data_IF_224886729364
#
_entry.id   IF_224886729364
#
_cell.length_a   1.000
_cell.length_b   1.000
_cell.length_c   1.000
_cell.angle_alpha   90.00
_cell.angle_beta   90.00
_cell.angle_gamma   90.00
#
_symmetry.space_group_name_H-M   'P 1'
#
loop_
_entity.id
_entity.type
_entity.pdbx_description
1 polymer ?
#
# COMPACT_ATOMS: atom_id res chain seq x y z
N UNK A 1 -24.55 -5.52 -1.63
CA UNK A 1 -24.83 -3.90 -2.28
C UNK A 1 -24.10 -2.85 -1.98
N UNK A 2 -24.35 -2.58 -0.44
CA UNK A 2 -23.80 -1.35 0.30
C UNK A 2 -22.06 -1.40 0.59
N UNK A 3 -21.62 -2.56 0.46
CA UNK A 3 -20.44 -2.85 0.03
C UNK A 3 -20.01 -2.83 -1.04
N UNK A 4 -20.43 -3.66 -2.37
CA UNK A 4 -19.77 -2.96 -3.10
C UNK A 4 -19.73 -1.74 -3.64
N UNK A 5 -20.84 -0.93 -3.44
CA UNK A 5 -20.73 0.39 -3.73
C UNK A 5 -19.84 1.19 -2.90
N UNK A 6 -19.33 1.27 -1.85
CA UNK A 6 -18.07 1.78 -1.24
C UNK A 6 -16.69 1.79 -1.93
N UNK A 7 -17.23 -0.03 -2.24
CA UNK A 7 -16.10 -0.21 -2.51
C UNK A 7 -15.65 0.38 -3.75
N UNK A 8 -16.71 0.80 -5.08
CA UNK A 8 -16.86 1.27 -6.54
C UNK A 8 -16.71 2.77 -6.15
N UNK A 9 -16.80 3.13 -4.93
CA UNK A 9 -16.68 4.59 -4.42
C UNK A 9 -15.43 4.97 -4.05
N UNK A 10 -14.90 4.14 -3.32
CA UNK A 10 -13.37 4.34 -2.62
C UNK A 10 -12.56 4.43 -3.96
N UNK A 11 -12.79 3.47 -5.15
CA UNK A 11 -12.05 3.37 -6.24
C UNK A 11 -11.81 4.19 -6.86
N UNK A 12 -13.11 5.36 -7.26
CA UNK A 12 -13.67 6.04 -7.95
C UNK A 12 -12.67 7.22 -7.09
N UNK A 13 -12.62 7.46 -5.98
CA UNK A 13 -11.59 8.56 -4.81
C UNK A 13 -10.56 8.73 -5.22
N UNK A 14 -9.98 6.78 -5.19
CA UNK A 14 -8.51 6.98 -5.43
C UNK A 14 -8.01 7.35 -6.98
N UNK A 15 -8.77 7.53 -7.54
CA UNK A 15 -8.20 8.11 -9.42
C UNK A 15 -8.20 9.22 -8.98
N UNK A 16 -9.10 9.96 -8.03
CA UNK A 16 -9.09 11.49 -8.04
C UNK A 16 -8.51 11.93 -6.55
N UNK A 17 -7.44 10.99 -6.25
CA UNK A 17 -6.82 11.40 -4.92
C UNK A 17 -5.68 11.87 -5.55
N UNK A 18 -5.05 13.27 -5.75
CA UNK A 18 -4.05 14.15 -6.58
C UNK A 18 -2.53 13.42 -5.67
N UNK A 19 -2.94 13.51 -3.43
CA UNK A 19 -1.94 13.30 -3.31
C UNK A 19 -1.44 11.71 -3.65
N UNK A 20 -2.50 11.07 -3.40
CA UNK A 20 -1.83 9.42 -3.78
C UNK A 20 -1.34 9.07 -5.43
N UNK A 21 -2.02 10.01 -6.14
CA UNK A 21 -1.61 10.42 -7.45
C UNK A 21 -0.20 10.26 -7.45
N UNK A 22 0.29 11.74 -6.84
CA UNK A 22 1.42 11.72 -6.96
C UNK A 22 2.53 10.95 -6.23
N UNK A 23 1.79 10.49 -5.06
CA UNK A 23 3.04 9.30 -4.29
C UNK A 23 2.77 8.14 -5.25
N UNK A 24 2.22 7.72 -6.04
CA UNK A 24 2.49 6.37 -7.13
C UNK A 24 3.29 6.84 -8.24
N UNK A 25 2.67 8.27 -8.78
CA UNK A 25 4.39 8.72 -9.38
C UNK A 25 5.51 8.74 -9.21
N UNK A 26 6.11 9.18 -7.94
CA UNK A 26 7.13 9.57 -7.05
C UNK A 26 7.63 7.81 -6.84
N UNK A 27 6.84 6.71 -6.44
CA UNK A 27 7.61 5.40 -6.19
C UNK A 27 7.41 4.65 -7.59
N UNK A 28 7.10 4.82 -8.35
CA UNK A 28 7.01 4.44 -9.95
C UNK A 28 8.32 5.07 -10.57
N UNK A 29 9.02 5.92 -10.35
CA UNK A 29 9.90 6.85 -10.98
C UNK A 29 11.16 6.48 -9.71
N UNK A 30 11.12 5.44 -8.79
CA UNK A 30 12.47 4.61 -7.95
C UNK A 30 12.79 3.38 -8.71
N UNK A 31 13.94 3.64 -8.72
CA UNK A 31 14.75 2.43 -9.49
C UNK A 31 13.89 0.87 -8.69
N UNK A 32 13.86 0.39 -9.99
CA UNK A 32 13.07 -0.88 -9.20
C UNK A 32 13.98 -1.87 -8.31
N UNK A 33 15.35 -1.37 -7.92
CA UNK A 33 16.24 -2.23 -6.65
C UNK A 33 15.61 -1.42 -5.54
N UNK A 34 15.70 -0.26 -5.84
CA UNK A 34 15.09 1.12 -4.66
C UNK A 34 14.29 0.21 -3.13
N UNK A 35 14.96 -0.01 -2.03
CA UNK A 35 14.72 -0.20 -1.18
C UNK A 35 13.21 1.09 -0.17
N UNK A 36 12.50 0.79 -0.22
CA UNK A 36 11.88 1.84 0.73
C UNK A 36 12.43 1.74 2.14
N UNK A 37 13.52 0.59 2.56
CA UNK A 37 14.11 1.02 3.51
C UNK A 37 14.72 1.98 3.85
N UNK A 38 15.81 2.55 2.41
CA UNK A 38 16.15 3.48 2.69
C UNK A 38 15.75 4.54 2.48
N UNK A 39 14.57 5.51 3.00
CA UNK A 39 14.03 6.24 3.12
C UNK A 39 13.58 6.54 4.92
N UNK A 40 13.38 5.48 5.38
CA UNK A 40 13.24 4.95 6.84
C UNK A 40 13.74 6.45 7.72
N UNK A 41 15.19 6.52 7.39
CA UNK A 41 15.91 7.31 8.58
C UNK A 41 15.86 9.21 7.29
N UNK A 42 15.17 9.28 6.54
CA UNK A 42 15.23 10.73 5.92
C UNK A 42 14.89 11.89 7.13
N UNK A 43 15.46 12.50 7.69
CA UNK A 43 14.60 13.56 8.58
C UNK A 43 14.19 14.49 8.20
N UNK A 44 13.25 15.56 8.89
CA UNK A 44 12.75 16.59 8.06
C UNK A 44 13.41 17.75 7.88
N UNK A 45 14.77 17.70 8.40
CA UNK A 45 15.92 18.62 8.11
C UNK A 45 16.80 18.47 6.85
N UNK A 46 16.58 17.27 6.19
CA UNK A 46 16.82 16.63 5.11
C UNK A 46 16.48 17.80 4.10
N UNK A 47 17.89 18.29 3.50
CA UNK A 47 17.79 19.45 2.08
C UNK A 47 17.30 18.66 1.01
N UNK A 48 17.72 17.27 0.68
CA UNK A 48 17.39 16.59 -0.11
C UNK A 48 15.95 16.78 -0.58
N UNK A 49 15.05 17.18 -1.11
CA UNK A 49 13.64 17.37 -1.01
C UNK A 49 13.03 16.33 -2.23
N UNK A 50 13.91 15.77 -2.86
CA UNK A 50 13.42 14.29 -3.60
C UNK A 50 13.45 13.08 -2.80
N UNK A 51 14.50 13.25 -1.36
CA UNK A 51 13.99 11.80 -0.33
C UNK A 51 12.91 12.13 0.40
N UNK A 52 13.03 13.53 1.30
CA UNK A 52 11.97 14.17 1.44
C UNK A 52 10.61 13.49 0.62
N UNK A 53 9.95 14.12 -0.90
CA UNK A 53 9.12 13.93 -0.91
C UNK A 53 9.10 12.31 -1.19
N UNK A 54 10.10 11.80 -1.14
CA UNK A 54 9.82 10.23 -1.48
C UNK A 54 9.46 9.34 -0.34
N UNK A 55 10.22 10.13 0.87
CA UNK A 55 9.48 9.20 2.04
C UNK A 55 7.88 9.84 2.67
N UNK A 56 7.38 11.50 2.17
CA UNK A 56 6.15 10.93 2.84
C UNK A 56 5.16 10.20 1.22
N UNK A 57 5.65 10.06 0.33
CA UNK A 57 4.73 9.42 -0.60
C UNK A 57 4.99 7.91 -0.02
N UNK A 58 5.70 7.31 0.17
CA UNK A 58 5.60 6.24 0.92
C UNK A 58 4.56 6.13 2.17
N UNK A 59 4.72 7.15 3.16
CA UNK A 59 3.86 6.96 4.09
C UNK A 59 2.43 7.26 3.69
N UNK A 60 2.27 8.08 2.48
CA UNK A 60 0.73 8.13 1.80
C UNK A 60 0.02 6.87 1.96
N UNK A 61 1.38 6.24 1.07
CA UNK A 61 0.53 4.81 -0.06
C UNK A 61 0.93 4.19 1.23
N UNK A 62 1.22 3.99 2.39
CA UNK A 62 1.32 2.94 3.62
C UNK A 62 -0.39 3.03 4.36
N UNK A 63 -0.01 4.44 4.50
CA UNK A 63 -1.48 4.17 5.26
C UNK A 63 -2.82 4.50 4.49
N UNK A 64 -2.70 4.36 3.09
CA UNK A 64 -4.10 3.98 2.43
C UNK A 64 -3.88 3.12 2.51
N UNK A 65 -2.96 1.76 2.00
CA UNK A 65 -3.44 0.71 2.07
C UNK A 65 -3.78 -0.23 3.25
N UNK A 66 -3.05 0.17 4.78
CA UNK A 66 -3.69 -0.07 6.17
C UNK A 66 -5.02 0.44 6.16
N UNK A 67 -5.75 1.55 5.63
CA UNK A 67 -6.93 2.05 6.08
C UNK A 67 -7.91 0.89 4.94
N UNK A 68 -7.66 0.34 4.07
CA UNK A 68 -8.06 -0.07 2.75
C UNK A 68 -8.42 -1.88 3.64
N UNK A 69 -7.39 -2.02 3.65
CA UNK A 69 -7.07 -3.59 4.55
C UNK A 69 -7.95 -3.73 5.81
N UNK A 70 -8.08 -2.68 6.55
CA UNK A 70 -9.13 -2.51 7.59
C UNK A 70 -10.39 -2.81 7.45
N UNK A 71 -10.56 -1.68 6.59
CA UNK A 71 -11.79 -1.73 5.82
C UNK A 71 -12.34 -3.43 5.48
N UNK A 72 -11.74 -3.82 4.42
CA UNK A 72 -12.21 -5.00 3.94
C UNK A 72 -11.98 -5.85 5.51
N UNK A 73 -11.31 -5.99 6.75
CA UNK A 73 -11.08 -6.83 7.57
C UNK A 73 -12.33 -6.76 8.19
N UNK A 74 -13.13 -5.61 8.43
CA UNK A 74 -14.52 -4.57 9.20
C UNK A 74 -15.65 -5.60 8.06
N UNK A 75 -14.99 -5.52 6.67
CA UNK A 75 -16.30 -5.49 6.02
C UNK A 75 -17.07 -4.19 5.56
N UNK A 76 -16.50 -3.17 5.72
CA UNK A 76 -17.01 -1.98 4.92
C UNK A 76 -16.82 -2.46 3.52
N UNK A 77 -15.65 -2.75 2.89
CA UNK A 77 -15.05 -3.03 1.65
C UNK A 77 -14.99 -4.13 1.08
N UNK A 78 -15.71 -4.50 -0.34
CA UNK A 78 -16.00 -6.01 -0.87
C UNK A 78 -14.14 -6.58 -1.62
N UNK A 79 -13.94 -7.28 -0.73
CA UNK A 79 -12.31 -7.63 -0.90
C UNK A 79 -12.49 -8.15 -2.97
N UNK A 80 -13.19 -9.04 -2.88
CA UNK A 80 -13.44 -9.73 -4.14
C UNK A 80 -13.40 -8.58 -5.24
N UNK A 81 -13.82 -7.71 -5.15
CA UNK A 81 -13.86 -6.42 -6.36
C UNK A 81 -12.63 -5.72 -6.20
N UNK A 82 -11.95 -5.10 -4.90
CA UNK A 82 -11.13 -4.89 -4.89
C UNK A 82 -9.31 -5.69 -5.19
N UNK A 83 -9.29 -6.79 -4.94
CA UNK A 83 -8.22 -7.73 -4.97
C UNK A 83 -8.53 -7.66 -6.72
N UNK A 84 -9.45 -8.25 -7.75
CA UNK A 84 -9.45 -8.42 -8.74
C UNK A 84 -9.13 -7.22 -9.28
N UNK A 85 -9.26 -5.90 -9.01
CA UNK A 85 -8.62 -4.73 -9.76
C UNK A 85 -7.07 -4.41 -9.09
N UNK A 86 -7.29 -4.42 -8.17
CA UNK A 86 -5.74 -4.02 -7.17
C UNK A 86 -4.43 -4.84 -6.90
N UNK A 87 -5.00 -6.42 -7.72
CA UNK A 87 -4.15 -7.24 -6.91
C UNK A 87 -2.43 -7.01 -7.12
N UNK A 88 -2.23 -6.87 -8.09
CA UNK A 88 -0.63 -6.73 -8.26
C UNK A 88 -0.30 -5.49 -7.46
N UNK A 89 -0.77 -4.21 -7.79
CA UNK A 89 -0.25 -2.62 -7.46
C UNK A 89 -0.06 -3.31 -5.84
N UNK A 90 -1.31 -3.74 -5.05
CA UNK A 90 -0.88 -4.17 -3.77
C UNK A 90 0.29 -5.03 -3.22
N UNK A 91 0.15 -5.91 -4.13
CA UNK A 91 1.22 -7.48 -4.13
C UNK A 91 2.82 -6.11 -4.16
N UNK A 92 2.92 -5.92 -5.25
CA UNK A 92 4.10 -4.88 -5.56
C UNK A 92 4.46 -3.84 -4.67
N UNK A 93 3.04 -3.10 -3.68
CA UNK A 93 3.80 -2.33 -2.71
C UNK A 93 4.30 -2.78 -1.51
N UNK A 94 3.58 -3.89 -1.23
CA UNK A 94 3.35 -4.72 -0.39
C UNK A 94 5.40 -5.41 -0.15
N UNK A 95 5.93 -5.89 -1.23
CA UNK A 95 7.44 -6.57 -1.51
C UNK A 95 8.07 -5.42 -1.13
N UNK A 96 7.91 -4.03 -1.71
CA UNK A 96 9.04 -3.22 -1.37
C UNK A 96 8.71 -2.47 -0.20
N UNK A 97 7.57 -2.58 0.81
CA UNK A 97 7.55 -2.20 1.84
C UNK A 97 7.77 -2.58 3.02
N UNK A 98 7.79 -3.95 2.84
CA UNK A 98 7.98 -4.99 4.15
C UNK A 98 9.03 -4.82 4.55
N UNK A 99 10.77 -4.68 3.89
CA UNK A 99 11.44 -4.43 4.63
C UNK A 99 12.00 -3.21 5.62
N UNK A 100 10.96 -1.78 5.39
CA UNK A 100 11.09 -0.89 6.05
C UNK A 100 10.01 -0.88 7.26
N UNK A 101 8.78 -1.78 6.92
CA UNK A 101 8.16 -2.50 7.78
C UNK A 101 8.39 -2.95 9.10
N UNK A 102 9.30 -4.01 8.87
CA UNK A 102 10.01 -4.58 9.86
C UNK A 102 10.98 -3.76 10.60
N UNK A 103 11.87 -3.23 9.85
CA UNK A 103 12.41 -2.29 10.47
C UNK A 103 12.00 -1.30 11.70
N UNK A 104 10.96 -0.43 11.00
CA UNK A 104 10.14 0.42 11.43
C UNK A 104 9.28 -0.78 13.34
N UNK A 105 8.50 -1.36 13.24
CA UNK A 105 8.32 -2.02 14.14
C UNK A 105 9.49 -2.48 15.17
N UNK A 106 10.53 -2.81 15.00
CA UNK A 106 11.87 -2.98 15.46
C UNK A 106 12.59 -2.16 16.29
N UNK A 107 12.82 -1.45 15.22
CA UNK A 107 13.19 -0.08 16.31
C UNK A 107 12.20 0.53 16.80
N UNK A 108 10.85 0.60 16.81
CA UNK A 108 10.18 1.25 17.89
C UNK A 108 8.96 0.29 19.48
N UNK A 109 9.72 -1.07 18.86
CA UNK A 109 9.36 -2.00 19.63
C UNK A 109 7.81 -2.34 19.56
N UNK A 110 7.70 -2.54 18.78
CA UNK A 110 5.81 -2.40 18.50
C UNK A 110 5.27 -3.05 17.24
N UNK A 111 5.15 -4.07 17.24
CA UNK A 111 4.27 -5.25 16.03
C UNK A 111 3.29 -4.64 15.82
N UNK A 112 2.66 -4.34 15.52
CA UNK A 112 1.21 -3.44 15.07
C UNK A 112 1.19 -2.00 14.28
N UNK A 113 2.31 -1.85 13.74
CA UNK A 113 2.64 -1.04 12.62
C UNK A 113 2.33 -1.00 11.14
N UNK A 114 1.19 -1.20 10.48
CA UNK A 114 0.69 -1.69 9.21
C UNK A 114 0.88 -3.06 9.44
N UNK A 115 0.20 -3.82 10.57
CA UNK A 115 -0.52 -4.56 10.61
C UNK A 115 -1.78 -5.76 9.63
N UNK A 116 -2.51 -4.73 9.72
CA UNK A 116 -3.89 -5.17 8.81
C UNK A 116 -3.47 -5.26 7.05
N UNK A 117 -2.60 -4.36 6.42
CA UNK A 117 -1.36 -4.04 5.21
C UNK A 117 -0.62 -5.65 5.41
N UNK A 118 -0.02 -6.21 6.20
CA UNK A 118 0.41 -7.00 6.19
C UNK A 118 -0.27 -8.62 6.13
N UNK A 119 -1.51 -8.62 7.06
CA UNK A 119 -2.37 -9.62 7.07
C UNK A 119 -3.61 -9.63 5.57
N UNK A 120 -3.48 -8.70 5.26
CA UNK A 120 -3.89 -8.41 3.47
C UNK A 120 -3.34 -9.41 2.83
N UNK A 121 -2.03 -8.50 2.61
CA UNK A 121 -0.77 -9.46 1.87
C UNK A 121 -0.59 -11.01 1.66
N UNK A 122 -0.75 -11.25 2.68
CA UNK A 122 -0.29 -12.53 3.37
C UNK A 122 -1.76 -13.61 2.85
N UNK A 123 -2.92 -13.06 3.25
CA UNK A 123 -4.35 -13.34 2.55
C UNK A 123 -3.80 -14.01 0.96
N UNK A 124 -3.51 -12.52 0.77
CA UNK A 124 -3.28 -12.34 -1.18
C UNK A 124 -2.15 -13.02 -1.38
N UNK A 125 -1.28 -13.37 -0.30
CA UNK A 125 0.10 -14.16 -1.68
C UNK A 125 -0.21 -15.70 -1.27
N UNK A 126 -1.44 -15.92 -0.14
CA UNK A 126 -1.61 -17.62 -0.37
C UNK A 126 -2.98 -17.54 -1.14
N UNK A 127 -3.30 -16.84 -1.69
CA UNK A 127 -4.48 -17.37 -2.79
C UNK A 127 -4.08 -16.09 -3.79
N UNK A 128 -3.64 -16.58 -4.85
CA UNK A 128 -3.44 -15.53 -5.60
C UNK A 128 -4.11 -15.47 -6.42
N UNK A 129 -4.64 -13.98 -7.39
CA UNK A 129 -5.30 -13.78 -8.29
C UNK A 129 -4.85 -14.72 -9.41
N UNK A 130 -6.06 -15.95 -10.03
CA UNK A 130 -6.06 -16.55 -11.21
C UNK A 130 -6.01 -15.72 -12.39
N UNK A 131 -5.33 -16.30 -13.43
CA UNK A 131 -5.82 -16.13 -14.84
C UNK A 131 -6.74 -17.02 -15.39
N UNK A 132 -7.92 -15.91 -15.88
CA UNK A 132 -8.91 -16.35 -16.79
C UNK A 132 -8.25 -17.47 -17.56
N UNK A 133 -8.91 -18.30 -17.48
CA UNK A 133 -9.01 -20.14 -18.38
C UNK A 133 -9.73 -19.32 -19.84
N UNK A 134 -8.89 -18.91 -20.73
CA UNK A 134 -9.47 -19.30 -21.79
C UNK A 134 -10.39 -20.41 -22.06
N UNK A 135 -11.81 -20.66 -21.67
CA UNK A 135 -12.44 -21.23 -22.22
C UNK A 135 -12.86 -21.31 -23.79
#
# INVERSE_FOLDING_TARGET
>A
MQRQRATIDLLLQENQDKELTNAMLIIAKLPKNASFLDYLDVSEEEQNEHKKATKNAIRTLLNRYEFIALGIKYGAFEERIYKELQYSNVMNVWINAKPLIMELRRRKNKNTYFQEFEQLADKWGKDPLKSHKNT
#
